data_IF_992101933616
#
_entry.id   IF_992101933616
#
_cell.length_a   1.000
_cell.length_b   1.000
_cell.length_c   1.000
_cell.angle_alpha   90.00
_cell.angle_beta   90.00
_cell.angle_gamma   90.00
#
_symmetry.space_group_name_H-M   'P 1'
#
loop_
_entity.id
_entity.type
_entity.pdbx_description
1 polymer ?
#
# COMPACT_ATOMS: atom_id res chain seq x y z
N UNK A 1 16.01 -67.28 -16.06
CA UNK A 1 15.11 -68.71 -15.94
C UNK A 1 16.30 -68.96 -16.09
N UNK A 2 16.71 -70.18 -15.98
CA UNK A 2 17.85 -71.01 -16.30
C UNK A 2 17.40 -72.02 -17.73
N UNK A 3 18.70 -72.04 -18.34
CA UNK A 3 18.71 -72.93 -20.10
C UNK A 3 18.36 -74.42 -19.31
N UNK A 4 17.32 -75.29 -19.57
CA UNK A 4 17.70 -76.60 -19.31
C UNK A 4 17.95 -77.13 -20.54
N UNK A 5 18.65 -78.03 -20.19
CA UNK A 5 19.49 -78.88 -21.07
C UNK A 5 20.24 -79.11 -22.62
N UNK A 6 21.55 -79.44 -22.25
CA UNK A 6 22.19 -79.87 -23.31
C UNK A 6 21.53 -80.46 -24.78
N UNK A 7 20.87 -80.17 -26.14
CA UNK A 7 20.98 -80.96 -26.96
C UNK A 7 22.25 -82.15 -27.31
N UNK A 8 21.02 -83.45 -26.71
CA UNK A 8 22.38 -84.80 -27.44
C UNK A 8 21.37 -85.60 -28.73
N UNK A 9 21.19 -84.61 -29.39
CA UNK A 9 20.79 -85.26 -30.51
C UNK A 9 21.75 -84.36 -32.01
N UNK A 10 22.76 -85.01 -32.60
CA UNK A 10 23.46 -84.34 -33.56
C UNK A 10 22.12 -84.69 -34.83
N UNK A 11 22.07 -84.05 -35.81
CA UNK A 11 21.11 -84.26 -37.25
C UNK A 11 21.45 -85.60 -37.30
N UNK A 12 19.92 -86.47 -37.53
CA UNK A 12 20.07 -87.69 -37.86
C UNK A 12 19.63 -88.11 -39.62
N UNK A 13 20.76 -88.22 -40.53
CA UNK A 13 20.26 -88.97 -41.31
C UNK A 13 20.19 -90.29 -41.50
N UNK A 14 18.60 -91.06 -41.68
CA UNK A 14 18.20 -92.24 -41.41
C UNK A 14 18.31 -93.27 -40.17
N UNK A 15 17.10 -94.28 -40.23
CA UNK A 15 16.64 -94.87 -39.15
C UNK A 15 17.40 -95.94 -38.48
N UNK A 16 18.87 -95.06 -37.72
CA UNK A 16 19.64 -96.04 -37.30
C UNK A 16 20.21 -95.22 -35.69
N UNK A 17 19.13 -95.14 -35.08
CA UNK A 17 19.66 -93.95 -33.70
C UNK A 17 20.36 -95.34 -32.44
N UNK A 18 21.16 -95.62 -33.08
CA UNK A 18 22.29 -96.23 -31.97
C UNK A 18 22.68 -95.67 -31.05
N UNK A 19 22.73 -96.04 -29.49
CA UNK A 19 23.74 -95.29 -28.63
C UNK A 19 24.98 -94.96 -28.95
N UNK A 20 25.67 -93.59 -28.45
CA UNK A 20 27.22 -93.76 -29.21
C UNK A 20 28.03 -94.78 -28.29
N UNK A 21 27.66 -95.20 -27.21
CA UNK A 21 28.29 -96.21 -26.50
C UNK A 21 28.72 -97.67 -27.44
N UNK A 22 27.67 -97.71 -27.82
CA UNK A 22 27.39 -99.17 -28.46
C UNK A 22 27.84 -98.87 -30.10
N UNK A 23 27.67 -97.57 -30.25
CA UNK A 23 28.54 -97.53 -31.93
C UNK A 23 30.14 -97.21 -32.08
N UNK A 24 30.30 -97.07 -30.66
CA UNK A 24 32.37 -96.93 -30.60
C UNK A 24 32.61 -97.96 -30.39
N UNK A 25 32.06 -99.15 -29.96
CA UNK A 25 31.80 -101.07 -29.80
C UNK A 25 31.58 -101.13 -30.91
N UNK A 26 30.86 -101.48 -31.74
CA UNK A 26 30.88 -101.42 -32.73
C UNK A 26 31.61 -101.40 -34.29
N UNK A 27 31.98 -99.86 -34.20
CA UNK A 27 33.50 -99.00 -34.88
C UNK A 27 34.26 -100.09 -34.02
N UNK A 28 34.85 -100.06 -33.14
CA UNK A 28 36.28 -100.45 -32.61
C UNK A 28 36.03 -102.45 -33.42
N UNK A 29 35.04 -102.89 -33.27
CA UNK A 29 34.55 -104.40 -33.59
C UNK A 29 34.85 -104.54 -35.45
N UNK A 30 34.46 -103.19 -35.81
CA UNK A 30 34.80 -103.31 -37.61
C UNK A 30 35.87 -103.12 -37.79
N UNK A 31 36.73 -102.18 -36.98
CA UNK A 31 38.14 -101.97 -37.10
C UNK A 31 38.73 -103.05 -36.70
N UNK A 32 38.40 -103.88 -35.88
CA UNK A 32 39.24 -105.23 -35.82
C UNK A 32 38.87 -106.20 -36.68
N UNK A 33 37.87 -106.23 -37.10
CA UNK A 33 37.23 -107.06 -38.31
C UNK A 33 38.27 -106.67 -39.71
N UNK A 34 38.35 -105.38 -39.92
CA UNK A 34 39.31 -105.25 -41.09
C UNK A 34 41.01 -105.64 -40.82
N UNK A 35 41.44 -105.22 -39.76
CA UNK A 35 42.52 -105.87 -39.60
C UNK A 35 42.90 -107.25 -39.66
N UNK A 36 41.81 -107.95 -38.88
CA UNK A 36 42.08 -109.69 -39.38
C UNK A 36 41.51 -110.40 -40.29
N UNK A 37 40.86 -109.73 -41.43
CA UNK A 37 39.76 -110.00 -42.52
C UNK A 37 41.11 -110.00 -43.44
N UNK A 38 41.80 -111.50 -43.75
CA UNK A 38 42.44 -111.84 -45.05
C UNK A 38 41.21 -111.93 -45.80
N UNK A 39 40.89 -111.78 -46.56
CA UNK A 39 40.33 -111.61 -48.04
C UNK A 39 40.91 -112.92 -48.67
N UNK A 40 40.09 -114.25 -48.25
CA UNK A 40 41.11 -115.08 -49.35
C UNK A 40 41.23 -114.76 -50.36
N UNK A 41 42.60 -115.47 -51.30
CA UNK A 41 42.70 -115.31 -52.16
C UNK A 41 41.65 -116.15 -53.29
N UNK A 42 40.54 -115.26 -53.92
CA UNK A 42 39.54 -116.64 -54.70
C UNK A 42 40.71 -116.76 -56.13
N UNK A 43 40.67 -118.22 -55.72
CA UNK A 43 41.06 -119.10 -56.88
C UNK A 43 40.63 -118.91 -57.98
N UNK A 44 39.17 -118.93 -57.96
CA UNK A 44 38.35 -118.91 -59.16
C UNK A 44 37.67 -117.16 -59.57
N UNK A 45 38.83 -116.70 -59.48
CA UNK A 45 38.36 -114.99 -60.63
C UNK A 45 39.11 -114.84 -61.62
N UNK A 46 38.96 -115.15 -62.63
CA UNK A 46 39.83 -114.44 -63.66
C UNK A 46 40.45 -113.28 -63.22
N UNK A 47 41.56 -113.34 -63.32
CA UNK A 47 42.36 -112.43 -62.91
C UNK A 47 41.95 -110.93 -63.62
N UNK A 48 41.95 -110.00 -63.12
CA UNK A 48 41.33 -108.64 -64.72
C UNK A 48 41.94 -108.37 -65.24
N UNK A 49 42.40 -108.87 -66.70
CA UNK A 49 42.90 -108.34 -67.47
C UNK A 49 43.05 -106.80 -67.83
N UNK A 50 44.23 -106.76 -68.13
CA UNK A 50 44.59 -104.94 -68.43
C UNK A 50 42.83 -104.32 -68.87
N UNK A 51 42.37 -105.47 -69.61
CA UNK A 51 41.35 -104.59 -70.94
C UNK A 51 39.62 -104.66 -69.57
N UNK A 52 39.80 -106.01 -68.66
CA UNK A 52 38.77 -105.65 -67.43
C UNK A 52 38.86 -104.35 -66.64
N UNK A 53 40.23 -103.94 -66.10
CA UNK A 53 40.73 -102.96 -65.34
C UNK A 53 40.07 -101.91 -66.37
N UNK A 54 40.41 -101.61 -67.31
CA UNK A 54 40.36 -100.61 -68.68
C UNK A 54 38.81 -100.13 -68.61
N UNK A 55 38.10 -101.07 -68.35
CA UNK A 55 36.83 -101.62 -68.85
C UNK A 55 36.07 -100.82 -67.54
N UNK A 56 36.70 -101.06 -66.67
CA UNK A 56 35.87 -101.01 -65.41
C UNK A 56 36.89 -99.53 -64.60
N UNK A 57 37.74 -99.16 -65.02
CA UNK A 57 38.18 -97.44 -64.73
C UNK A 57 37.33 -96.60 -66.00
N UNK A 58 37.23 -97.37 -67.04
CA UNK A 58 35.97 -96.46 -68.03
C UNK A 58 34.79 -96.43 -67.49
N UNK A 59 34.05 -97.52 -66.69
CA UNK A 59 32.90 -97.03 -66.03
C UNK A 59 32.47 -96.31 -64.70
N UNK A 60 33.66 -96.08 -64.44
CA UNK A 60 34.19 -95.44 -63.02
C UNK A 60 34.75 -94.12 -63.58
N UNK A 61 35.26 -93.75 -64.39
CA UNK A 61 34.73 -92.32 -65.41
C UNK A 61 33.59 -91.82 -65.36
N UNK A 62 32.86 -92.52 -66.59
CA UNK A 62 31.96 -92.31 -66.97
C UNK A 62 31.10 -91.97 -65.89
N UNK A 63 30.72 -92.88 -64.57
CA UNK A 63 30.33 -92.51 -63.12
C UNK A 63 30.33 -91.42 -62.95
N UNK A 64 31.77 -91.29 -62.49
CA UNK A 64 32.38 -89.65 -62.37
C UNK A 64 31.52 -88.43 -63.40
N UNK A 65 32.17 -88.55 -64.22
CA UNK A 65 31.72 -87.61 -65.29
C UNK A 65 30.35 -87.15 -64.85
N UNK A 66 28.80 -88.34 -64.58
CA UNK A 66 27.73 -88.26 -64.48
C UNK A 66 28.08 -88.00 -63.36
N UNK A 67 28.22 -88.17 -62.07
CA UNK A 67 28.51 -87.36 -60.34
C UNK A 67 29.35 -86.04 -60.68
N UNK A 68 29.65 -85.38 -61.44
CA UNK A 68 29.83 -83.97 -61.68
C UNK A 68 29.40 -83.64 -62.20
N UNK A 69 28.69 -84.18 -63.35
CA UNK A 69 27.63 -83.12 -64.08
C UNK A 69 26.21 -83.06 -62.96
N UNK A 70 26.10 -84.26 -62.42
CA UNK A 70 24.79 -83.50 -61.23
C UNK A 70 25.32 -82.95 -60.18
N UNK A 71 26.71 -82.69 -59.64
CA UNK A 71 26.66 -82.21 -58.82
C UNK A 71 27.14 -80.12 -59.34
N UNK A 72 27.13 -79.95 -60.40
CA UNK A 72 27.28 -79.03 -60.79
C UNK A 72 25.63 -78.17 -61.11
N UNK A 73 24.85 -79.21 -62.00
CA UNK A 73 23.16 -78.65 -61.85
C UNK A 73 22.65 -78.73 -60.68
N UNK A 74 23.22 -79.62 -59.58
CA UNK A 74 22.66 -78.86 -58.16
C UNK A 74 23.69 -77.93 -57.54
N UNK A 75 24.66 -77.98 -58.16
CA UNK A 75 25.32 -76.87 -57.65
C UNK A 75 24.50 -75.32 -57.97
N UNK A 76 24.28 -75.19 -59.47
CA UNK A 76 23.87 -73.96 -60.02
C UNK A 76 21.77 -74.10 -59.72
N UNK A 77 21.38 -74.91 -59.33
CA UNK A 77 20.05 -74.66 -58.59
C UNK A 77 20.08 -74.48 -57.65
N UNK A 78 21.03 -74.56 -56.48
CA UNK A 78 21.23 -74.47 -54.97
C UNK A 78 21.79 -72.74 -55.06
N UNK A 79 22.39 -72.79 -55.85
CA UNK A 79 22.88 -70.79 -56.41
C UNK A 79 21.39 -69.99 -56.25
N UNK A 80 20.82 -70.55 -57.67
CA UNK A 80 19.31 -70.32 -57.50
C UNK A 80 18.55 -69.65 -56.21
N UNK A 81 18.14 -71.07 -55.57
CA UNK A 81 17.61 -70.91 -54.88
C UNK A 81 17.90 -70.22 -53.68
N UNK A 82 19.52 -69.62 -53.34
CA UNK A 82 20.07 -68.64 -52.27
C UNK A 82 19.94 -67.64 -52.97
N UNK A 83 19.96 -67.20 -54.23
CA UNK A 83 19.78 -66.14 -54.67
C UNK A 83 18.52 -65.21 -54.09
N UNK A 84 17.27 -66.49 -54.88
CA UNK A 84 15.95 -66.16 -53.73
C UNK A 84 15.81 -65.65 -52.81
N UNK A 85 16.32 -66.87 -51.62
CA UNK A 85 15.88 -66.42 -50.63
C UNK A 85 16.82 -64.91 -49.80
N UNK A 86 18.14 -64.51 -51.14
CA UNK A 86 18.50 -63.70 -50.47
C UNK A 86 17.96 -62.34 -50.80
N UNK A 87 17.18 -62.37 -51.66
CA UNK A 87 16.29 -61.74 -52.32
C UNK A 87 14.94 -61.17 -51.39
N UNK A 88 14.15 -62.26 -50.90
CA UNK A 88 13.96 -62.39 -50.21
C UNK A 88 13.82 -61.73 -48.98
N UNK A 89 14.85 -62.03 -48.25
CA UNK A 89 15.64 -61.37 -47.27
C UNK A 89 15.49 -59.63 -47.05
N UNK A 90 16.45 -59.68 -48.43
CA UNK A 90 16.41 -58.17 -48.37
C UNK A 90 14.62 -57.28 -48.09
N UNK A 91 13.75 -58.31 -48.98
CA UNK A 91 12.21 -57.63 -48.98
C UNK A 91 12.15 -57.33 -47.59
N UNK A 92 12.14 -58.57 -46.64
CA UNK A 92 11.65 -58.69 -45.42
C UNK A 92 12.31 -57.87 -44.73
N UNK A 93 13.55 -57.46 -44.63
CA UNK A 93 14.11 -56.64 -44.01
C UNK A 93 13.98 -54.90 -44.70
N UNK A 94 13.74 -54.39 -45.62
CA UNK A 94 12.80 -53.09 -46.08
C UNK A 94 11.47 -53.17 -45.63
N UNK A 95 10.20 -54.26 -45.43
CA UNK A 95 9.31 -54.35 -45.09
C UNK A 95 9.49 -53.67 -43.78
N UNK A 96 10.32 -54.58 -42.79
CA UNK A 96 10.68 -54.15 -41.36
C UNK A 96 11.21 -52.64 -41.18
N UNK A 97 12.38 -52.10 -41.97
CA UNK A 97 12.59 -51.06 -41.66
C UNK A 97 11.33 -50.10 -41.56
N UNK A 98 10.46 -49.94 -43.10
CA UNK A 98 9.30 -49.01 -43.17
C UNK A 98 8.38 -49.26 -42.00
N UNK A 99 7.70 -50.74 -41.52
CA UNK A 99 7.20 -50.39 -40.19
C UNK A 99 7.99 -49.77 -39.34
N UNK A 100 9.04 -49.85 -39.06
CA UNK A 100 9.70 -49.40 -37.54
C UNK A 100 9.64 -48.02 -37.60
N UNK A 101 9.49 -47.47 -39.08
CA UNK A 101 9.17 -45.69 -39.12
C UNK A 101 8.36 -45.60 -39.19
N UNK A 102 7.05 -46.32 -39.45
CA UNK A 102 5.78 -45.87 -38.82
C UNK A 102 5.81 -45.77 -38.03
N UNK A 103 5.90 -46.61 -36.80
CA UNK A 103 6.04 -46.87 -35.17
C UNK A 103 6.53 -46.09 -34.72
N UNK A 104 8.12 -45.09 -35.38
CA UNK A 104 8.84 -44.15 -34.67
C UNK A 104 7.98 -43.12 -34.78
N UNK A 105 7.30 -42.46 -36.03
CA UNK A 105 6.87 -41.44 -36.35
C UNK A 105 5.52 -41.24 -35.29
N UNK A 106 4.57 -42.25 -35.63
CA UNK A 106 3.63 -42.20 -34.58
C UNK A 106 3.91 -42.20 -33.27
N UNK A 107 4.96 -42.37 -32.52
CA UNK A 107 4.87 -42.78 -31.71
C UNK A 107 5.63 -41.10 -30.68
N UNK A 108 6.13 -40.60 -32.20
CA UNK A 108 6.10 -39.07 -32.05
C UNK A 108 5.00 -38.07 -31.90
N UNK A 109 3.88 -38.55 -33.61
CA UNK A 109 2.85 -37.56 -33.31
C UNK A 109 2.03 -37.96 -32.04
N UNK A 110 2.31 -39.32 -31.23
CA UNK A 110 1.47 -39.66 -29.94
C UNK A 110 2.16 -38.61 -29.13
N UNK A 111 3.30 -38.59 -28.95
CA UNK A 111 4.03 -37.50 -27.79
C UNK A 111 3.78 -36.04 -27.94
N UNK A 112 3.95 -35.47 -29.17
CA UNK A 112 3.77 -34.01 -29.58
C UNK A 112 2.01 -34.06 -29.31
N UNK A 113 0.77 -34.78 -29.66
CA UNK A 113 -0.40 -34.65 -29.13
C UNK A 113 -0.61 -34.76 -27.75
N UNK A 114 0.16 -35.45 -27.07
CA UNK A 114 -0.19 -35.64 -25.84
C UNK A 114 0.63 -34.22 -25.16
N UNK A 115 1.78 -33.34 -25.44
CA UNK A 115 2.22 -32.47 -25.16
C UNK A 115 1.75 -31.35 -25.44
N UNK A 116 0.92 -30.76 -26.77
CA UNK A 116 -0.28 -29.76 -27.18
C UNK A 116 -1.44 -29.81 -26.36
N UNK A 117 -2.11 -31.24 -25.96
CA UNK A 117 -2.54 -31.40 -25.09
C UNK A 117 -2.61 -30.68 -23.37
N UNK A 118 -1.49 -31.14 -23.03
CA UNK A 118 -0.99 -30.62 -21.57
C UNK A 118 -0.67 -29.57 -21.73
N UNK A 119 -0.47 -28.66 -22.86
CA UNK A 119 -0.37 -26.91 -22.96
C UNK A 119 -1.71 -26.54 -23.01
N UNK A 120 -2.64 -27.29 -23.41
CA UNK A 120 -3.91 -26.76 -23.73
C UNK A 120 -4.50 -26.71 -22.46
N UNK A 121 -4.43 -27.89 -21.44
CA UNK A 121 -4.93 -28.25 -20.09
C UNK A 121 -4.33 -26.83 -19.18
N UNK A 122 -3.18 -26.94 -19.72
CA UNK A 122 -2.62 -25.67 -18.81
C UNK A 122 -3.02 -24.37 -18.78
N UNK A 123 -3.18 -24.16 -20.26
CA UNK A 123 -3.52 -22.90 -20.08
C UNK A 123 -5.19 -22.78 -20.06
N UNK A 124 -5.53 -23.47 -20.10
CA UNK A 124 -7.20 -23.62 -19.77
C UNK A 124 -7.39 -23.41 -18.31
N UNK A 125 -6.72 -24.11 -17.38
CA UNK A 125 -6.35 -24.28 -15.77
C UNK A 125 -5.94 -23.07 -15.39
N UNK A 126 -4.99 -22.38 -15.83
CA UNK A 126 -4.75 -20.83 -15.49
C UNK A 126 -5.92 -20.03 -15.82
N UNK A 127 -6.26 -19.57 -17.36
CA UNK A 127 -7.64 -18.91 -17.55
C UNK A 127 -8.85 -19.44 -16.59
N UNK A 128 -8.92 -20.52 -16.07
CA UNK A 128 -10.05 -20.76 -15.18
C UNK A 128 -9.83 -20.13 -13.87
N UNK A 129 -8.27 -20.45 -13.62
CA UNK A 129 -8.28 -19.34 -12.33
C UNK A 129 -8.48 -18.51 -12.19
N UNK A 130 -8.13 -17.46 -13.32
CA UNK A 130 -8.45 -15.92 -13.48
C UNK A 130 -9.83 -15.74 -13.58
N UNK A 131 -10.53 -16.22 -14.54
CA UNK A 131 -11.72 -15.74 -14.43
C UNK A 131 -12.17 -16.19 -12.71
N UNK A 132 -12.07 -17.75 -12.25
CA UNK A 132 -12.57 -17.40 -10.65
C UNK A 132 -12.01 -16.54 -9.98
N UNK A 133 -11.02 -15.76 -9.72
CA UNK A 133 -11.12 -15.12 -9.02
C UNK A 133 -11.56 -13.07 -9.35
N UNK A 134 -11.82 -13.39 -10.39
CA UNK A 134 -12.33 -12.30 -11.20
C UNK A 134 -13.87 -12.58 -11.20
N UNK A 135 -14.55 -13.65 -10.34
CA UNK A 135 -15.74 -14.19 -10.31
C UNK A 135 -15.92 -13.45 -8.57
N UNK A 136 -15.15 -13.88 -7.76
CA UNK A 136 -14.86 -13.71 -6.62
C UNK A 136 -15.23 -11.92 -6.28
N UNK A 137 -14.35 -11.36 -7.24
CA UNK A 137 -14.00 -9.68 -6.91
C UNK A 137 -15.47 -9.06 -7.22
N UNK A 138 -16.10 -9.43 -8.16
CA UNK A 138 -17.28 -9.30 -8.49
C UNK A 138 -18.08 -9.65 -7.42
N UNK A 139 -18.17 -10.79 -6.94
CA UNK A 139 -19.02 -10.94 -5.84
C UNK A 139 -18.87 -10.29 -4.34
N UNK A 140 -17.55 -10.15 -4.18
CA UNK A 140 -17.33 -9.17 -3.16
C UNK A 140 -17.48 -7.91 -3.59
N UNK A 141 -17.71 -7.33 -4.52
CA UNK A 141 -18.46 -5.94 -5.05
C UNK A 141 -19.99 -5.69 -5.06
N UNK A 142 -20.49 -6.73 -5.67
CA UNK A 142 -21.97 -6.86 -5.65
C UNK A 142 -22.25 -7.09 -3.96
N UNK A 143 -21.66 -7.61 -2.94
CA UNK A 143 -21.93 -7.84 -1.75
C UNK A 143 -22.00 -6.28 -1.18
N UNK A 144 -20.99 -5.65 -1.30
CA UNK A 144 -20.80 -4.30 -0.89
C UNK A 144 -21.77 -3.50 -1.46
N UNK A 145 -21.98 -3.07 -2.72
CA UNK A 145 -22.72 -2.51 -3.02
C UNK A 145 -24.52 -2.74 -2.48
N UNK A 146 -25.07 -4.08 -2.61
CA UNK A 146 -26.13 -4.26 -1.98
C UNK A 146 -26.26 -4.15 -0.30
N UNK A 147 -25.15 -4.36 0.40
CA UNK A 147 -25.56 -3.40 1.73
C UNK A 147 -24.91 -1.89 1.86
N UNK A 148 -24.46 -1.12 1.00
CA UNK A 148 -24.66 0.22 0.49
C UNK A 148 -26.02 0.69 -0.16
N UNK A 149 -26.68 0.14 -0.68
CA UNK A 149 -27.77 0.30 -1.46
C UNK A 149 -29.24 -0.23 -0.21
N UNK A 150 -28.76 -1.35 1.24
CA UNK A 150 -29.58 -1.45 1.89
C UNK A 150 -29.84 -0.36 3.30
N UNK A 151 -28.52 0.23 3.35
CA UNK A 151 -28.02 1.55 4.29
C UNK A 151 -28.66 2.65 3.76
N UNK A 152 -28.71 2.83 2.26
CA UNK A 152 -29.33 4.06 1.86
C UNK A 152 -31.17 3.70 1.68
N UNK A 153 -31.50 3.14 1.54
CA UNK A 153 -32.73 2.29 1.52
C UNK A 153 -33.15 2.67 3.37
N UNK A 154 -32.90 2.31 3.85
CA UNK A 154 -32.77 2.65 5.41
C UNK A 154 -32.74 4.52 5.44
N UNK A 155 -31.95 5.08 5.29
CA UNK A 155 -31.80 6.04 5.06
C UNK A 155 -32.98 7.14 5.23
N UNK A 156 -32.71 6.61 3.87
CA UNK A 156 -34.25 7.01 3.04
C UNK A 156 -35.43 6.74 3.69
N UNK A 157 -36.18 5.68 4.14
CA UNK A 157 -37.04 5.93 5.44
C UNK A 157 -37.22 6.15 6.07
N UNK A 158 -35.81 6.89 6.93
CA UNK A 158 -36.08 7.50 7.85
C UNK A 158 -36.20 9.05 7.66
N UNK A 159 -35.71 9.25 6.41
CA UNK A 159 -36.02 10.74 6.13
C UNK A 159 -37.43 11.31 5.33
N UNK A 160 -38.38 10.15 5.14
CA UNK A 160 -39.21 10.23 4.18
C UNK A 160 -40.13 10.81 5.34
N UNK A 161 -40.40 10.79 6.89
CA UNK A 161 -41.17 12.05 7.50
C UNK A 161 -41.23 13.27 7.50
N UNK A 162 -39.55 13.50 7.31
CA UNK A 162 -39.37 14.69 7.09
C UNK A 162 -39.49 15.42 5.77
N UNK A 163 -39.74 14.68 4.46
CA UNK A 163 -40.23 14.64 3.21
C UNK A 163 -41.53 15.10 3.49
N UNK A 164 -42.62 14.39 3.87
CA UNK A 164 -43.96 14.60 4.01
C UNK A 164 -44.11 15.81 4.44
N UNK A 165 -43.31 15.90 5.93
CA UNK A 165 -43.59 17.14 6.50
C UNK A 165 -43.43 18.31 6.00
N UNK A 166 -42.52 18.49 4.43
CA UNK A 166 -41.81 19.60 3.86
C UNK A 166 -42.45 19.60 2.65
N UNK A 167 -43.81 18.20 1.95
CA UNK A 167 -44.26 18.71 1.14
C UNK A 167 -45.90 19.30 1.77
N UNK A 168 -45.53 18.54 2.99
CA UNK A 168 -47.15 19.38 3.91
C UNK A 168 -47.30 20.94 4.13
N UNK A 169 -45.92 21.39 4.62
CA UNK A 169 -45.26 22.71 5.04
C UNK A 169 -45.63 23.65 3.69
N UNK A 170 -45.26 23.03 2.12
CA UNK A 170 -45.09 23.94 1.07
C UNK A 170 -46.83 24.04 0.32
N UNK A 171 -47.43 23.00 0.81
CA UNK A 171 -49.13 22.81 0.42
C UNK A 171 -49.71 23.59 1.43
N UNK A 172 -49.57 24.06 2.51
CA UNK A 172 -50.06 25.20 3.69
C UNK A 172 -49.61 26.40 3.22
N UNK A 173 -48.30 26.68 3.02
CA UNK A 173 -48.01 28.01 2.62
C UNK A 173 -47.90 28.26 1.57
N UNK A 174 -48.03 29.03 1.15
CA UNK A 174 -48.53 29.81 -0.50
C UNK A 174 -46.84 30.74 -0.45
N UNK A 175 -45.76 30.77 0.23
CA UNK A 175 -44.88 31.29 0.43
C UNK A 175 -43.51 30.73 -0.64
N UNK A 176 -43.70 29.43 -0.67
CA UNK A 176 -42.94 28.11 -1.00
C UNK A 176 -43.68 27.81 -2.31
N UNK A 177 -42.59 27.88 -3.48
CA UNK A 177 -42.84 27.21 -4.66
C UNK A 177 -42.42 25.67 -4.56
N UNK A 178 -41.42 25.30 -3.82
CA UNK A 178 -40.59 24.08 -3.82
C UNK A 178 -40.52 23.34 -2.43
N UNK A 179 -39.89 22.34 -2.13
CA UNK A 179 -39.56 21.71 -0.64
C UNK A 179 -37.84 22.14 -0.75
N UNK A 180 -37.42 22.50 -1.95
CA UNK A 180 -36.06 22.99 -1.83
C UNK A 180 -36.19 24.35 -1.41
N UNK A 181 -36.91 25.03 -2.11
CA UNK A 181 -37.15 26.58 -2.08
C UNK A 181 -37.18 26.81 -0.12
N UNK A 182 -38.27 26.04 0.01
CA UNK A 182 -38.17 25.95 1.99
C UNK A 182 -36.99 26.00 2.50
N UNK A 183 -36.08 24.73 2.09
CA UNK A 183 -34.60 24.29 2.91
C UNK A 183 -33.65 25.45 2.30
N UNK A 184 -33.47 26.26 0.98
CA UNK A 184 -32.51 27.09 1.06
C UNK A 184 -32.91 28.39 1.27
N UNK A 185 -34.16 28.55 2.14
CA UNK A 185 -34.64 29.76 2.66
C UNK A 185 -34.10 29.42 4.14
N UNK A 186 -34.10 28.50 4.45
CA UNK A 186 -34.02 28.41 6.05
C UNK A 186 -32.27 27.84 6.40
N UNK A 187 -31.82 27.36 5.02
CA UNK A 187 -30.18 27.53 5.23
C UNK A 187 -29.64 29.25 5.45
N UNK A 188 -30.61 29.97 4.52
CA UNK A 188 -29.77 31.32 4.58
C UNK A 188 -30.42 32.50 5.55
N UNK A 189 -31.24 31.84 6.50
CA UNK A 189 -31.65 32.01 7.63
C UNK A 189 -30.74 31.65 9.11
N UNK A 190 -30.39 30.76 8.62
CA UNK A 190 -28.95 29.93 9.45
C UNK A 190 -28.13 30.66 9.60
N UNK A 191 -27.83 31.37 8.44
CA UNK A 191 -25.85 31.38 8.02
C UNK A 191 -26.76 33.12 8.38
N UNK A 192 -27.28 34.05 7.89
CA UNK A 192 -28.36 34.94 8.74
C UNK A 192 -27.75 34.76 10.12
N UNK A 193 -28.57 33.89 10.84
CA UNK A 193 -28.89 34.27 12.22
C UNK A 193 -27.05 33.46 12.59
N UNK A 194 -26.35 33.42 12.02
CA UNK A 194 -25.01 32.53 12.34
C UNK A 194 -24.17 34.53 12.56
N UNK A 195 -24.02 34.85 11.46
CA UNK A 195 -23.85 36.52 11.28
C UNK A 195 -24.38 37.51 12.40
N UNK A 196 -25.74 37.67 12.36
CA UNK A 196 -26.00 38.31 13.64
C UNK A 196 -25.32 38.06 14.77
N UNK A 197 -25.60 36.94 15.02
CA UNK A 197 -24.87 36.67 16.38
C UNK A 197 -23.08 36.68 16.68
N UNK A 198 -22.78 36.71 15.70
CA UNK A 198 -21.09 36.92 15.53
C UNK A 198 -21.27 38.97 16.15
N UNK A 199 -21.64 39.69 15.32
CA UNK A 199 -21.60 41.19 15.19
C UNK A 199 -22.56 41.43 16.58
N UNK A 200 -23.07 40.64 17.19
CA UNK A 200 -23.66 40.84 18.74
C UNK A 200 -23.02 40.58 19.55
N UNK A 201 -22.08 39.68 19.14
CA UNK A 201 -20.62 39.52 19.76
C UNK A 201 -20.06 40.51 20.27
N UNK A 202 -19.58 40.66 18.83
CA UNK A 202 -18.39 41.93 18.86
C UNK A 202 -19.35 43.28 19.15
N UNK A 203 -20.43 44.10 19.27
CA UNK A 203 -21.03 45.10 19.65
C UNK A 203 -20.63 44.69 21.33
N UNK A 204 -21.33 43.50 21.79
CA UNK A 204 -20.82 43.68 23.26
C UNK A 204 -19.58 43.86 23.70
N UNK A 205 -18.71 43.10 23.17
CA UNK A 205 -17.69 43.40 23.46
C UNK A 205 -17.33 45.07 23.80
N UNK A 206 -17.53 45.48 22.37
CA UNK A 206 -17.03 46.90 22.26
C UNK A 206 -17.84 47.56 23.21
N UNK A 207 -18.72 47.76 23.55
CA UNK A 207 -19.80 48.35 24.79
C UNK A 207 -18.87 47.46 26.15
N UNK A 208 -18.72 46.96 26.50
CA UNK A 208 -17.78 46.57 27.45
C UNK A 208 -16.56 47.38 27.41
N UNK A 209 -15.47 47.25 26.58
CA UNK A 209 -14.64 48.23 26.29
C UNK A 209 -14.89 49.81 26.28
N UNK A 210 -15.85 50.08 26.20
CA UNK A 210 -16.12 51.50 26.65
C UNK A 210 -16.51 51.63 28.08
N UNK A 211 -17.57 50.62 28.09
CA UNK A 211 -17.56 51.00 29.81
C UNK A 211 -16.02 50.98 30.80
N UNK A 212 -15.61 49.79 30.30
CA UNK A 212 -14.19 49.89 31.10
C UNK A 212 -13.48 51.22 31.14
N UNK A 213 -13.42 51.86 29.62
CA UNK A 213 -13.26 53.22 29.43
C UNK A 213 -13.63 53.98 30.71
N UNK A 214 -14.82 54.16 30.34
CA UNK A 214 -15.36 55.23 31.05
C UNK A 214 -14.98 55.24 32.50
N UNK A 215 -15.18 53.78 33.04
CA UNK A 215 -15.07 53.90 34.63
C UNK A 215 -13.50 54.17 34.86
N UNK A 216 -12.16 53.91 34.02
CA UNK A 216 -11.15 54.30 34.22
C UNK A 216 -10.93 56.08 33.95
N UNK A 217 -11.68 56.67 32.72
CA UNK A 217 -11.88 57.84 33.07
C UNK A 217 -12.50 58.52 34.55
N UNK A 218 -13.66 58.23 34.57
CA UNK A 218 -14.35 58.92 36.21
C UNK A 218 -13.79 58.40 36.97
N UNK A 219 -12.74 57.40 37.28
CA UNK A 219 -12.04 57.24 38.31
C UNK A 219 -10.67 57.69 38.68
N UNK A 220 -10.26 58.55 37.52
CA UNK A 220 -8.68 59.14 36.91
C UNK A 220 -9.13 61.04 37.37
N UNK A 221 -10.63 61.31 37.01
CA UNK A 221 -11.44 62.16 37.07
C UNK A 221 -12.20 62.38 38.24
N UNK A 222 -12.68 61.84 39.52
CA UNK A 222 -12.63 61.61 40.53
C UNK A 222 -10.98 61.68 41.37
N UNK A 223 -9.87 61.46 41.09
CA UNK A 223 -8.87 61.14 41.95
C UNK A 223 -8.10 63.02 41.84
N UNK A 224 -8.17 62.97 40.49
CA UNK A 224 -7.75 64.66 40.09
C UNK A 224 -8.63 65.69 40.96
N UNK A 225 -10.31 65.52 41.04
CA UNK A 225 -10.92 66.42 41.86
C UNK A 225 -10.50 66.35 43.45
N UNK A 226 -10.32 65.51 43.49
CA UNK A 226 -10.19 64.56 45.44
C UNK A 226 -8.50 65.74 45.35
N UNK A 227 -7.61 65.82 44.23
CA UNK A 227 -6.45 66.34 44.48
C UNK A 227 -6.48 67.58 44.51
N UNK A 228 -7.10 68.48 43.61
CA UNK A 228 -7.45 69.75 43.46
C UNK A 228 -8.80 70.18 44.82
N UNK A 229 -9.26 69.37 45.62
CA UNK A 229 -9.51 69.43 46.62
C UNK A 229 -8.79 69.91 47.85
N UNK A 230 -8.08 68.60 47.92
CA UNK A 230 -6.84 69.10 48.97
C UNK A 230 -6.39 69.86 49.16
N UNK A 231 -5.70 70.67 47.37
CA UNK A 231 -4.87 72.27 46.96
C UNK A 231 -5.74 73.46 47.63
N UNK A 232 -7.06 73.20 47.49
CA UNK A 232 -7.65 74.05 47.84
C UNK A 232 -7.55 74.37 49.38
N UNK A 233 -8.06 72.84 49.97
CA UNK A 233 -8.06 73.56 51.77
C UNK A 233 -6.78 74.01 51.99
N UNK A 234 -5.51 73.24 51.26
CA UNK A 234 -4.44 73.94 52.25
C UNK A 234 -4.77 75.45 52.09
N UNK A 235 -4.65 75.72 50.78
CA UNK A 235 -4.72 77.19 50.52
C UNK A 235 -5.87 78.21 51.50
N UNK A 236 -6.96 77.56 51.79
CA UNK A 236 -7.71 78.16 52.56
C UNK A 236 -7.46 78.28 53.51
N UNK A 237 -6.59 77.01 54.06
CA UNK A 237 -6.13 77.09 55.39
C UNK A 237 -4.72 78.24 55.88
N UNK A 238 -4.66 78.18 54.61
CA UNK A 238 -3.00 79.39 54.74
C UNK A 238 -3.25 80.57 54.97
N UNK A 239 -4.28 81.29 53.51
CA UNK A 239 -5.58 82.02 53.82
C UNK A 239 -5.85 82.40 54.68
N UNK A 240 -6.60 82.18 55.60
CA UNK A 240 -7.25 81.76 57.11
C UNK A 240 -6.02 82.57 58.08
N UNK A 241 -4.93 81.67 58.36
CA UNK A 241 -4.09 82.12 58.64
C UNK A 241 -3.17 83.64 58.67
N UNK A 242 -2.94 83.87 57.44
CA UNK A 242 -2.74 85.21 56.42
C UNK A 242 -3.75 86.46 57.31
N UNK A 243 -4.79 85.75 57.29
CA UNK A 243 -5.86 86.92 57.28
C UNK A 243 -5.50 87.43 58.95
N UNK A 244 -5.82 85.74 59.63
CA UNK A 244 -5.62 86.13 61.19
C UNK A 244 -4.27 86.87 61.80
N UNK A 245 -3.42 86.88 60.88
CA UNK A 245 -2.15 87.45 61.44
C UNK A 245 -2.25 89.00 60.79
N UNK A 246 -2.72 89.58 59.62
CA UNK A 246 -3.00 90.70 59.43
C UNK A 246 -4.09 91.63 60.23
N UNK A 247 -4.88 90.70 60.75
CA UNK A 247 -6.06 91.43 61.95
C UNK A 247 -5.34 91.73 63.19
N UNK A 248 -4.61 90.76 63.36
CA UNK A 248 -3.56 91.05 64.85
C UNK A 248 -2.60 92.19 64.60
N UNK A 249 -2.22 92.36 63.13
CA UNK A 249 -1.32 93.38 63.27
C UNK A 249 -1.96 94.99 63.19
N UNK A 250 -2.96 94.56 62.17
CA UNK A 250 -4.04 96.09 62.54
C UNK A 250 -4.58 96.54 63.61
N UNK A 251 -4.92 95.44 64.21
CA UNK A 251 -5.28 95.93 65.54
C UNK A 251 -3.97 96.65 66.62
N UNK A 252 -2.76 95.64 66.32
CA UNK A 252 -2.01 96.18 67.40
C UNK A 252 -1.55 97.91 66.72
N UNK A 253 -1.24 98.24 65.21
CA UNK A 253 -1.19 99.06 64.66
C UNK A 253 -2.31 100.20 65.26
N UNK A 254 -3.98 100.34 65.42
CA UNK A 254 -4.75 100.88 65.78
C UNK A 254 -4.44 101.22 67.44
N UNK A 255 -4.02 100.27 68.07
CA UNK A 255 -3.39 101.07 69.60
C UNK A 255 -2.56 101.18 69.27
N UNK A 256 -1.69 101.36 68.67
CA UNK A 256 -0.45 102.30 68.38
C UNK A 256 -1.32 103.80 68.12
N UNK A 257 -1.53 103.61 66.60
CA UNK A 257 -2.20 105.01 66.45
C UNK A 257 -2.93 106.04 67.75
N UNK A 258 -4.02 105.24 68.10
CA UNK A 258 -4.85 105.67 69.22
C UNK A 258 -3.69 106.07 70.36
N UNK A 259 -2.36 105.05 70.96
CA UNK A 259 -1.57 106.23 71.93
C UNK A 259 -0.99 106.86 71.42
N UNK A 260 -0.31 106.90 70.41
CA UNK A 260 0.27 108.50 69.41
C UNK A 260 -0.80 109.65 69.47
N UNK A 261 -1.93 108.84 69.47
CA UNK A 261 -2.64 110.10 69.10
C UNK A 261 -3.41 110.87 70.54
N UNK A 262 -3.39 110.16 71.78
CA UNK A 262 -3.56 110.21 73.23
C UNK A 262 -2.36 111.39 73.51
N UNK A 263 -1.66 111.04 73.30
CA UNK A 263 0.26 111.15 73.93
C UNK A 263 0.35 112.33 73.05
N UNK A 264 -0.11 112.89 71.69
CA UNK A 264 -0.46 114.10 70.81
C UNK A 264 -0.99 115.22 71.32
N UNK A 265 -2.24 114.69 71.47
CA UNK A 265 -3.39 116.00 72.22
C UNK A 265 -2.66 115.99 73.90
N UNK A 266 -2.16 114.72 74.39
CA UNK A 266 -1.80 115.79 75.96
C UNK A 266 -0.94 116.46 75.95
N UNK A 267 0.26 116.41 74.61
CA UNK A 267 1.69 117.33 74.45
C UNK A 267 0.97 118.66 74.22
N UNK A 268 -0.35 118.46 73.39
CA UNK A 268 -1.24 119.63 72.69
C UNK A 268 -1.87 120.66 74.17
N UNK A 269 -2.28 120.11 75.04
CA UNK A 269 -2.98 120.47 76.01
C UNK A 269 -1.84 121.23 77.32
N UNK A 270 -0.84 120.12 76.90
CA UNK A 270 0.27 120.93 77.80
C UNK A 270 0.67 121.52 77.65
N UNK A 271 1.26 122.51 76.20
CA UNK A 271 1.65 123.26 75.41
C UNK A 271 0.88 124.51 75.54
N UNK A 272 -0.63 124.38 75.77
CA UNK A 272 -1.77 125.26 75.65
C UNK A 272 -1.86 125.69 76.77
N UNK A 273 -1.66 125.07 78.12
CA UNK A 273 -1.42 125.27 79.07
C UNK A 273 -0.26 126.09 79.47
N UNK A 274 0.76 125.56 79.26
CA UNK A 274 2.07 126.44 79.31
C UNK A 274 1.91 128.29 78.63
N UNK A 275 1.15 127.71 77.44
CA UNK A 275 0.78 128.97 77.09
C UNK A 275 -0.13 129.58 77.48
N UNK A 276 -1.42 129.25 78.01
CA UNK A 276 -2.25 129.93 78.91
C UNK A 276 -1.53 130.76 80.32
N UNK A 277 -0.97 129.89 80.99
CA UNK A 277 0.16 130.43 81.76
C UNK A 277 1.31 131.24 81.68
N UNK A 278 1.81 131.37 80.67
CA UNK A 278 2.38 132.52 79.52
C UNK A 278 1.86 133.66 79.72
N UNK A 279 0.61 133.54 79.04
CA UNK A 279 -0.07 134.86 78.53
C UNK A 279 -0.76 135.17 79.94
N UNK A 280 -1.76 134.79 80.67
CA UNK A 280 -1.66 134.81 82.01
C UNK A 280 -0.64 135.60 83.25
N UNK A 281 0.49 135.30 83.13
CA UNK A 281 2.08 136.08 83.37
C UNK A 281 2.21 137.15 82.74
N UNK A 282 2.09 137.46 81.39
CA UNK A 282 2.02 138.75 80.54
C UNK A 282 1.02 139.58 81.51
N UNK A 283 -0.03 139.32 81.01
CA UNK A 283 -1.22 140.12 81.79
C UNK A 283 -0.79 140.49 83.28
N UNK A 284 -0.35 139.97 84.56
CA UNK A 284 -0.19 140.48 85.70
C UNK A 284 1.07 141.50 85.63
N UNK A 285 2.64 140.94 84.74
CA UNK A 285 3.46 141.95 84.16
C UNK A 285 3.25 143.02 83.67
N UNK A 286 1.89 143.59 83.11
CA UNK A 286 1.61 145.08 82.49
C UNK A 286 2.12 144.67 80.79
N UNK A 287 2.32 143.95 80.33
CA UNK A 287 3.17 143.66 78.58
C UNK A 287 1.94 143.11 77.89
N UNK A 288 0.93 144.00 77.68
CA UNK A 288 0.00 143.52 76.71
C UNK A 288 1.04 143.31 75.70
N UNK A 289 1.12 142.05 75.19
CA UNK A 289 1.49 141.64 73.57
C UNK A 289 0.43 140.31 72.94
N UNK A 290 -0.48 141.13 72.04
CA UNK A 290 -1.08 140.24 71.06
C UNK A 290 -0.72 138.56 70.85
N UNK A 291 -0.89 137.33 71.30
CA UNK A 291 -0.60 136.63 70.68
C UNK A 291 -1.38 136.75 69.07
N UNK A 292 0.05 136.33 68.53
CA UNK A 292 0.07 136.23 66.85
C UNK A 292 -1.12 134.63 66.80
N UNK A 293 -1.92 134.62 66.16
CA UNK A 293 -2.18 133.31 65.76
C UNK A 293 -1.49 133.09 65.22
N UNK A 294 -0.95 131.53 65.53
CA UNK A 294 -0.64 130.42 63.91
C UNK A 294 -1.39 129.11 65.15
#
# INVERSE_FOLDING_TARGET
MPRTKPTTKLDVLGNLDMRPEEAVADYLMSKQQEQFFMKPPNGDLAGDSIELMYIRNSREYESMLRLQQKMLDSCKQQSMVNADRVKEMYKTQEHLRNRFIDVNSFIKDCADKKRMAEKAISDETQLHKDLSKDIEQFKTSIDELTTFREALKATVEELQPYEKVLDEVVKVSDIFVSPKDCMDRCDALMLAQMEINELKMQKLQEIEDMRQHMVKITSEAALTVLGLKNDLSVVERTYNNSRAQCLKWEKILEVTKDTIATHYLEKQRTKDAVNALYVTLCRRRGKFSRPRFI
#
